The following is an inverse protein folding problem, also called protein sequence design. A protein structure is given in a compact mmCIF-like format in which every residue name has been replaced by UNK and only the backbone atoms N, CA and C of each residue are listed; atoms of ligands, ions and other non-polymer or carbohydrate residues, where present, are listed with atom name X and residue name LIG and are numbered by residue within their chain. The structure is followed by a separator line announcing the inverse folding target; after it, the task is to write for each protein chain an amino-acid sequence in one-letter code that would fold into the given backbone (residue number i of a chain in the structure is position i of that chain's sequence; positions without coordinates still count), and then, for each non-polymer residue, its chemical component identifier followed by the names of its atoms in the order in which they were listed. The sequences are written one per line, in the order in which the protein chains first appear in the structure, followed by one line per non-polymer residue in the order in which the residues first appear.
data_IF_331014335414
#
_entry.id   IF_331014335414
#
_cell.length_a   1.000
_cell.length_b   1.000
_cell.length_c   1.000
_cell.angle_alpha   90.00
_cell.angle_beta   90.00
_cell.angle_gamma   90.00
#
_symmetry.space_group_name_H-M   'P 1'
#
loop_
_entity.id
_entity.type
_entity.pdbx_description
1 polymer ?
#
# COMPACT_ATOMS: atom_id res chain seq x y z
N UNK A 1 13.15 12.92 -9.28
CA UNK A 1 13.75 13.34 -7.93
C UNK A 1 13.92 14.64 -6.99
N UNK A 2 12.90 15.94 -8.34
CA UNK A 2 13.24 17.21 -7.72
C UNK A 2 12.09 17.43 -7.19
N UNK A 3 10.73 16.64 -7.02
CA UNK A 3 9.58 17.20 -7.32
C UNK A 3 8.87 16.68 -5.86
N UNK A 4 10.00 15.46 -5.36
CA UNK A 4 9.69 15.16 -3.65
C UNK A 4 10.47 15.63 -3.13
N UNK A 5 10.95 17.14 -3.21
CA UNK A 5 11.86 17.70 -2.05
C UNK A 5 10.89 19.47 -2.27
N UNK A 6 9.64 19.20 -3.33
CA UNK A 6 8.76 20.61 -3.70
C UNK A 6 8.27 21.02 -2.37
N UNK A 7 8.13 22.18 -1.88
CA UNK A 7 6.92 22.58 -1.19
C UNK A 7 5.32 22.09 -1.20
N UNK A 8 5.26 22.80 -3.28
CA UNK A 8 3.87 21.47 -3.13
C UNK A 8 3.37 20.54 -2.97
N UNK A 9 4.63 19.31 -3.04
CA UNK A 9 4.39 17.95 -2.51
C UNK A 9 4.15 17.73 -1.05
N UNK A 10 4.25 18.53 -0.07
CA UNK A 10 4.44 18.95 1.05
C UNK A 10 2.74 19.16 1.50
N UNK A 11 2.61 20.77 1.03
CA UNK A 11 1.60 21.55 1.03
C UNK A 11 0.32 21.02 0.48
N UNK A 12 0.35 19.81 -0.90
CA UNK A 12 -0.87 19.17 -1.53
C UNK A 12 -1.89 18.77 -0.82
N UNK A 13 -2.97 18.36 -1.72
CA UNK A 13 -3.60 17.94 -1.13
C UNK A 13 -3.79 16.06 -0.73
N UNK A 14 -3.90 16.03 0.46
CA UNK A 14 -3.99 14.20 0.52
C UNK A 14 -5.30 13.74 0.36
N UNK A 15 -4.69 12.04 0.10
CA UNK A 15 -5.46 11.41 -0.79
C UNK A 15 -6.62 11.08 0.30
N UNK A 16 -8.29 10.86 -0.08
CA UNK A 16 -9.12 11.18 0.35
C UNK A 16 -9.38 9.35 0.85
N UNK A 17 -9.70 8.78 1.87
CA UNK A 17 -9.81 8.01 2.60
C UNK A 17 -11.71 7.10 3.15
N UNK A 18 -12.27 6.36 3.00
CA UNK A 18 -13.65 6.04 3.39
C UNK A 18 -13.31 4.75 4.36
N UNK A 19 -12.10 3.30 3.78
CA UNK A 19 -12.11 2.14 4.72
C UNK A 19 -12.17 2.28 5.88
N UNK A 20 -11.27 3.24 6.47
CA UNK A 20 -10.72 3.54 8.16
C UNK A 20 -12.21 3.79 8.76
N UNK A 21 -12.67 4.68 8.12
CA UNK A 21 -13.96 4.92 9.58
C UNK A 21 -15.33 4.94 8.87
N UNK A 22 -15.56 5.13 7.28
CA UNK A 22 -16.58 4.78 6.26
C UNK A 22 -17.66 6.59 6.52
N UNK A 23 -16.56 7.50 6.52
CA UNK A 23 -16.62 8.90 6.36
C UNK A 23 -15.33 9.78 5.72
N UNK A 24 -16.02 10.28 4.64
CA UNK A 24 -15.29 10.44 3.28
C UNK A 24 -13.83 11.42 3.94
N UNK A 25 -12.69 11.43 4.22
CA UNK A 25 -11.73 12.34 4.71
C UNK A 25 -10.51 12.08 4.68
N UNK A 26 -9.69 13.27 4.24
CA UNK A 26 -8.20 13.47 4.41
C UNK A 26 -7.54 12.21 5.16
N UNK A 27 -6.77 11.06 4.69
CA UNK A 27 -5.83 10.43 5.24
C UNK A 27 -5.10 11.35 6.27
N UNK A 28 -4.69 11.91 6.31
CA UNK A 28 -3.93 12.30 7.72
C UNK A 28 -5.09 12.95 8.95
N UNK A 29 -6.07 13.52 8.69
CA UNK A 29 -7.69 13.08 9.55
C UNK A 29 -8.08 11.63 9.64
N UNK A 30 -7.25 10.53 9.48
CA UNK A 30 -7.79 8.75 9.51
C UNK A 30 -7.80 8.75 10.97
N UNK A 31 -8.99 8.22 11.19
CA UNK A 31 -8.58 7.38 12.98
C UNK A 31 -7.94 6.21 13.33
N UNK A 32 -6.98 6.20 11.97
CA UNK A 32 -5.74 4.76 12.69
C UNK A 32 -4.83 5.11 11.25
N UNK A 33 -3.47 4.53 11.50
CA UNK A 33 -1.93 4.62 10.45
C UNK A 33 -2.94 3.67 8.96
N UNK A 34 -3.02 4.67 8.58
CA UNK A 34 -3.04 4.26 6.91
C UNK A 34 -2.16 4.32 5.51
N UNK A 35 -2.21 3.30 4.81
CA UNK A 35 -1.54 3.49 4.08
C UNK A 35 -1.96 3.22 2.65
N UNK A 36 -1.79 4.54 1.71
CA UNK A 36 -2.60 4.61 0.58
C UNK A 36 -1.75 3.73 -0.47
N UNK A 37 -2.10 2.85 -1.66
CA UNK A 37 -1.68 2.44 -2.48
C UNK A 37 -2.05 2.42 -3.81
N UNK A 38 -2.08 4.04 -4.27
CA UNK A 38 -2.52 4.32 -5.50
C UNK A 38 -2.08 3.43 -6.89
N UNK A 39 -3.15 3.77 -7.98
CA UNK A 39 -2.89 3.23 -8.94
C UNK A 39 -1.19 3.23 -9.91
N UNK A 40 -1.01 4.18 -9.69
CA UNK A 40 -0.07 4.30 -10.89
C UNK A 40 1.57 4.09 -10.28
N UNK A 41 1.65 3.98 -8.39
CA UNK A 41 2.01 3.35 -7.34
C UNK A 41 2.20 1.44 -7.78
N UNK A 42 0.90 1.45 -7.94
CA UNK A 42 0.99 -0.04 -8.21
C UNK A 42 1.35 -0.24 -9.65
N UNK A 43 1.16 0.57 -11.14
CA UNK A 43 1.71 0.45 -11.97
C UNK A 43 3.68 0.60 -11.92
N UNK A 44 3.95 0.81 -11.56
CA UNK A 44 5.19 1.49 -11.25
C UNK A 44 5.90 0.10 -10.15
N UNK A 45 5.69 -0.35 -9.83
CA UNK A 45 5.52 -1.23 -8.52
C UNK A 45 5.98 -2.66 -9.44
N UNK A 46 5.06 -2.74 -10.65
CA UNK A 46 4.87 -3.76 -11.61
C UNK A 46 4.79 -5.34 -10.44
N UNK A 47 3.99 -5.50 -9.70
CA UNK A 47 3.52 -6.08 -9.24
C UNK A 47 2.39 -6.81 -9.32
N UNK A 48 2.09 -8.27 -9.52
CA UNK A 48 1.24 -9.06 -9.93
C UNK A 48 0.01 -10.11 -8.81
N UNK A 49 0.44 -9.41 -8.21
CA UNK A 49 -0.34 -9.88 -7.00
C UNK A 49 -0.14 -8.94 -5.91
N UNK A 50 -1.28 -9.01 -4.66
CA UNK A 50 -1.80 -8.00 -4.02
C UNK A 50 -0.61 -8.49 -2.49
N UNK A 51 -0.02 -9.10 -2.14
CA UNK A 51 1.29 -9.98 -1.20
C UNK A 51 2.45 -9.20 -1.80
N UNK A 52 2.69 -8.87 -3.29
CA UNK A 52 3.49 -8.46 -3.96
C UNK A 52 3.80 -6.73 -3.26
N UNK A 53 2.30 -6.19 -3.22
CA UNK A 53 2.17 -5.00 -2.93
C UNK A 53 2.12 -4.47 -1.62
N UNK A 54 1.74 -5.71 -0.80
CA UNK A 54 1.97 -5.66 0.77
C UNK A 54 3.63 -5.85 1.26
N UNK A 55 4.56 -6.36 0.31
CA UNK A 55 5.67 -5.42 0.72
C UNK A 55 5.85 -3.68 0.67
N UNK A 56 5.02 -3.29 0.28
CA UNK A 56 5.39 -1.53 0.06
C UNK A 56 4.82 -1.41 1.97
N UNK A 57 4.22 -1.86 2.09
CA UNK A 57 3.56 -1.17 4.02
C UNK A 57 4.22 -1.38 4.95
N UNK A 58 4.63 -0.08 5.23
CA UNK A 58 5.51 -0.13 6.65
C UNK A 58 4.93 -1.31 7.54
N UNK A 59 5.99 -2.18 8.46
CA UNK A 59 5.58 -2.82 8.96
C UNK A 59 5.03 -4.34 9.01
N UNK A 60 4.77 -4.74 7.59
CA UNK A 60 4.34 -5.40 6.92
C UNK A 60 5.26 -6.69 6.70
N UNK A 61 5.04 -7.97 7.00
CA UNK A 61 5.69 -9.04 6.73
C UNK A 61 4.90 -10.06 6.13
N UNK A 62 5.69 -10.16 4.79
CA UNK A 62 5.09 -11.28 3.70
C UNK A 62 6.00 -12.14 3.31
N UNK A 63 5.17 -13.63 3.68
CA UNK A 63 5.50 -14.91 3.63
C UNK A 63 5.90 -15.26 2.08
N UNK A 64 6.91 -16.76 1.91
CA UNK A 64 6.76 -17.00 -0.07
C UNK A 64 5.11 -16.99 -0.41
N UNK A 65 5.21 -17.41 -0.98
CA UNK A 65 4.15 -18.07 -2.26
C UNK A 65 4.59 -19.48 -2.35
N UNK A 66 4.16 -20.05 -1.03
CA UNK A 66 4.03 -21.44 -0.79
C UNK A 66 2.90 -22.10 -2.15
N UNK A 67 3.25 -22.92 -3.08
CA UNK A 67 3.01 -23.63 -4.19
C UNK A 67 2.62 -25.09 -3.33
N UNK A 68 1.31 -25.43 -2.65
CA UNK A 68 1.64 -26.40 -1.43
C UNK A 68 2.58 -27.71 -2.40
N UNK A 69 3.46 -28.34 -1.41
CA UNK A 69 4.43 -29.56 -1.84
C UNK A 69 3.49 -30.45 -1.85
N UNK A 70 2.36 -30.89 -2.00
CA UNK A 70 1.77 -32.08 -1.97
C UNK A 70 2.85 -33.78 -2.75
N UNK A 71 3.70 -33.87 -1.61
CA UNK A 71 3.88 -35.30 -1.94
C UNK A 71 3.70 -36.06 -0.41
N UNK A 72 2.67 -36.85 0.10
CA UNK A 72 2.54 -37.15 -0.12
C UNK A 72 3.76 -38.63 0.41
N UNK A 73 3.28 -39.33 1.72
CA UNK A 73 3.97 -41.02 2.64
C UNK A 73 4.82 -41.15 1.47
N UNK A 74 5.81 -41.33 2.04
CA UNK A 74 6.65 -42.68 2.31
C UNK A 74 7.48 -42.45 3.72
#
# INVERSE_FOLDING_TARGET
MHEARSERAFLGALPVVLSASRLAQPVGEAPSATTVIDRDMIRVAGARSVDELMRWVPGFQVGPRSFLSLRRVL
#
